data_IF_952371816825
#
_entry.id   IF_952371816825
#
_cell.length_a   1.000
_cell.length_b   1.000
_cell.length_c   1.000
_cell.angle_alpha   90.00
_cell.angle_beta   90.00
_cell.angle_gamma   90.00
#
_symmetry.space_group_name_H-M   'P 1'
#
loop_
_entity.id
_entity.type
_entity.pdbx_description
1 polymer ?
#
# COMPACT_ATOMS: atom_id res chain seq x y z
N UNK A 1 -5.75 4.92 -2.94
CA UNK A 1 -7.49 5.62 -2.44
C UNK A 1 -7.54 6.72 -2.59
N UNK A 2 -7.20 7.04 -1.25
CA UNK A 2 -7.44 9.34 -1.01
C UNK A 2 -7.73 9.71 -2.23
N UNK A 3 -5.87 9.54 -2.92
CA UNK A 3 -5.45 10.17 -4.32
C UNK A 3 -6.85 9.71 -5.47
N UNK A 4 -7.35 8.97 -5.51
CA UNK A 4 -8.41 8.40 -6.61
C UNK A 4 -9.52 9.12 -6.11
N UNK A 5 -10.18 9.22 -4.42
CA UNK A 5 -10.98 9.43 -4.14
C UNK A 5 -11.05 11.35 -4.63
N UNK A 6 -9.61 11.79 -4.58
CA UNK A 6 -9.50 13.20 -4.61
C UNK A 6 -9.50 13.36 -6.48
N UNK A 7 -8.96 12.70 -7.34
CA UNK A 7 -9.21 12.37 -8.92
C UNK A 7 -11.04 12.82 -9.60
N UNK A 8 -11.93 11.93 -8.49
CA UNK A 8 -13.06 12.01 -8.51
C UNK A 8 -13.90 12.63 -7.86
N UNK A 9 -13.27 13.97 -7.36
CA UNK A 9 -14.39 14.96 -6.59
C UNK A 9 -15.25 14.25 -5.07
N UNK A 10 -14.03 13.18 -4.51
CA UNK A 10 -14.53 12.61 -2.96
C UNK A 10 -13.60 13.44 -2.15
N UNK A 11 -14.02 13.68 -1.11
CA UNK A 11 -13.26 13.60 0.26
C UNK A 11 -12.62 12.44 0.67
N UNK A 12 -11.95 12.26 0.79
CA UNK A 12 -10.45 11.44 1.84
C UNK A 12 -11.45 10.39 2.74
N UNK A 13 -11.42 8.78 2.69
CA UNK A 13 -12.06 8.20 3.74
C UNK A 13 -12.47 8.59 4.74
N UNK A 14 -13.77 8.71 5.30
CA UNK A 14 -13.92 8.43 7.25
C UNK A 14 -13.60 7.33 8.10
N UNK A 15 -13.10 7.84 8.53
CA UNK A 15 -12.88 6.52 9.53
C UNK A 15 -14.15 6.30 10.01
N UNK A 16 -13.82 4.31 10.30
CA UNK A 16 -15.03 3.71 10.92
C UNK A 16 -14.37 3.57 12.36
N UNK A 17 -14.60 4.62 13.54
CA UNK A 17 -13.92 4.73 14.88
C UNK A 17 -14.69 4.40 15.87
N UNK A 18 -16.07 4.27 15.64
CA UNK A 18 -17.49 4.32 16.33
C UNK A 18 -17.78 3.09 15.92
N UNK A 19 -18.12 2.11 16.41
CA UNK A 19 -17.89 0.63 16.09
C UNK A 19 -20.22 0.33 16.66
N UNK A 20 -20.13 1.65 17.06
CA UNK A 20 -21.95 1.50 17.67
C UNK A 20 -22.62 2.58 16.15
N UNK A 21 -21.74 2.97 15.55
CA UNK A 21 -22.47 3.48 14.27
C UNK A 21 -22.60 2.57 13.07
N UNK A 22 -23.97 3.04 12.69
CA UNK A 22 -24.34 2.53 11.42
C UNK A 22 -23.24 2.64 10.20
N UNK A 23 -22.70 1.54 9.68
CA UNK A 23 -22.18 1.93 8.32
C UNK A 23 -22.90 2.63 6.96
N UNK A 24 -22.89 3.69 6.89
CA UNK A 24 -23.35 4.31 6.11
C UNK A 24 -23.07 3.81 4.26
N UNK A 25 -22.06 3.16 3.90
CA UNK A 25 -22.31 2.73 3.06
C UNK A 25 -22.57 1.49 2.79
N UNK A 26 -23.64 0.84 2.21
CA UNK A 26 -23.74 -0.30 1.43
C UNK A 26 -22.97 -0.64 0.36
N UNK A 27 -22.98 -2.16 0.26
CA UNK A 27 -21.81 -2.86 -0.65
C UNK A 27 -22.49 -3.87 -1.31
N UNK A 28 -22.65 -4.40 -2.82
CA UNK A 28 -23.25 -5.41 -3.43
C UNK A 28 -22.57 -6.32 -4.38
N UNK A 29 -22.04 -6.75 -3.75
CA UNK A 29 -20.75 -7.70 -4.29
C UNK A 29 -20.41 -7.76 -5.56
N UNK A 30 -21.61 -8.74 -5.97
CA UNK A 30 -22.32 -9.34 -7.47
C UNK A 30 -21.30 -10.22 -7.58
N UNK A 31 -20.76 -10.82 -6.53
CA UNK A 31 -19.93 -12.45 -6.81
C UNK A 31 -20.49 -13.42 -6.47
N UNK A 32 -20.00 -14.58 -6.85
CA UNK A 32 -20.50 -15.90 -6.92
C UNK A 32 -19.47 -16.91 -6.53
N UNK A 33 -19.56 -17.95 -5.64
CA UNK A 33 -18.45 -19.12 -5.49
C UNK A 33 -19.46 -20.11 -6.16
N UNK A 34 -18.37 -20.62 -6.75
CA UNK A 34 -18.82 -22.11 -7.68
C UNK A 34 -18.73 -23.09 -6.20
N UNK A 35 -17.80 -23.47 -5.66
CA UNK A 35 -17.60 -23.89 -4.50
C UNK A 35 -18.44 -23.84 -3.51
N UNK A 36 -18.75 -22.91 -2.88
CA UNK A 36 -19.92 -22.91 -1.84
C UNK A 36 -21.57 -22.91 -2.35
N UNK A 37 -21.48 -23.03 -3.97
CA UNK A 37 -22.80 -22.85 -4.99
C UNK A 37 -23.58 -21.81 -4.42
N UNK A 38 -23.02 -20.47 -4.04
CA UNK A 38 -23.76 -19.37 -3.30
C UNK A 38 -23.03 -17.70 -3.80
N UNK A 39 -24.14 -17.05 -3.77
CA UNK A 39 -23.73 -15.66 -4.14
C UNK A 39 -23.08 -14.99 -3.19
N UNK A 40 -22.03 -14.20 -2.96
CA UNK A 40 -21.99 -13.11 -1.78
C UNK A 40 -22.99 -12.57 -1.13
N UNK A 41 -22.79 -12.46 0.34
CA UNK A 41 -23.98 -11.68 0.83
C UNK A 41 -23.45 -10.01 1.01
N UNK A 42 -24.64 -9.38 0.17
CA UNK A 42 -24.50 -8.08 0.25
C UNK A 42 -24.50 -7.47 2.13
N UNK A 43 -23.79 -6.60 1.92
CA UNK A 43 -24.12 -5.74 3.18
C UNK A 43 -25.32 -4.35 3.08
N UNK A 44 -26.38 -4.13 3.73
CA UNK A 44 -27.63 -3.01 3.01
C UNK A 44 -26.76 -1.60 3.82
N UNK A 45 -27.42 -0.42 3.65
CA UNK A 45 -26.48 0.62 3.32
C UNK A 45 -27.33 1.10 5.18
N UNK A 46 -26.59 1.17 6.29
CA UNK A 46 -27.21 1.57 7.64
C UNK A 46 -26.82 0.18 8.33
N UNK A 47 -26.86 -0.46 7.86
CA UNK A 47 -26.05 -2.06 8.87
C UNK A 47 -25.17 -1.59 9.74
N UNK A 48 -25.48 -2.02 11.20
CA UNK A 48 -24.24 -1.87 12.30
C UNK A 48 -24.23 -3.12 12.57
N UNK A 49 -23.02 -2.92 13.10
CA UNK A 49 -22.21 -4.56 13.51
C UNK A 49 -22.79 -4.96 14.88
N UNK A 50 -22.62 -5.80 14.98
CA UNK A 50 -23.34 -6.69 16.36
C UNK A 50 -22.21 -7.96 16.86
N UNK A 51 -22.94 -8.03 18.10
CA UNK A 51 -21.88 -8.83 18.73
C UNK A 51 -22.15 -10.65 18.21
N UNK A 52 -21.11 -11.46 17.82
CA UNK A 52 -20.95 -12.24 17.10
C UNK A 52 -21.01 -13.77 18.00
N UNK A 53 -21.95 -14.90 17.68
CA UNK A 53 -22.05 -16.14 18.67
C UNK A 53 -22.38 -17.08 17.41
N UNK A 54 -21.56 -17.31 16.75
CA UNK A 54 -21.31 -18.43 15.57
C UNK A 54 -20.48 -19.84 16.23
N UNK A 55 -21.24 -20.54 16.40
CA UNK A 55 -20.68 -21.89 16.78
C UNK A 55 -19.78 -22.97 15.72
N UNK A 56 -20.42 -22.65 14.58
CA UNK A 56 -20.19 -23.53 13.78
C UNK A 56 -18.94 -23.34 13.15
N UNK A 57 -18.49 -21.47 13.14
CA UNK A 57 -17.06 -20.76 12.69
C UNK A 57 -16.26 -21.20 14.18
N UNK A 58 -17.27 -21.35 15.15
CA UNK A 58 -15.96 -21.23 16.14
C UNK A 58 -16.05 -19.67 16.73
N UNK A 59 -16.49 -18.69 16.22
CA UNK A 59 -16.19 -17.57 16.68
C UNK A 59 -17.54 -16.90 17.93
N UNK A 60 -17.41 -16.17 18.82
CA UNK A 60 -18.10 -15.66 20.08
C UNK A 60 -17.10 -14.35 20.41
N UNK A 61 -17.55 -13.35 20.05
CA UNK A 61 -16.63 -11.93 20.33
C UNK A 61 -18.02 -10.94 20.55
N UNK A 62 -17.51 -9.67 21.55
CA UNK A 62 -18.42 -8.50 21.62
C UNK A 62 -17.83 -7.37 21.04
N UNK A 63 -18.64 -6.35 20.41
CA UNK A 63 -17.98 -5.45 20.11
C UNK A 63 -17.42 -4.47 21.14
N UNK A 64 -17.82 -4.68 22.43
CA UNK A 64 -17.44 -4.14 23.52
C UNK A 64 -15.83 -4.73 24.00
N UNK A 65 -15.56 -5.95 23.23
CA UNK A 65 -14.06 -6.48 22.71
C UNK A 65 -12.96 -5.50 21.98
N UNK A 66 -13.90 -5.14 20.99
CA UNK A 66 -13.17 -3.89 20.05
C UNK A 66 -12.81 -3.06 20.75
N UNK A 67 -13.87 -2.50 21.38
CA UNK A 67 -13.54 -1.23 22.15
C UNK A 67 -12.35 -1.25 23.41
N UNK A 68 -12.11 -2.24 23.78
CA UNK A 68 -11.42 -2.77 24.97
C UNK A 68 -9.90 -2.67 24.37
N UNK A 69 -9.80 -3.11 23.05
CA UNK A 69 -8.42 -3.49 22.49
C UNK A 69 -8.17 -2.50 21.77
N UNK A 70 -8.86 -1.60 21.30
CA UNK A 70 -8.45 -0.03 20.91
C UNK A 70 -8.11 0.50 22.00
N UNK A 71 -8.89 0.77 22.97
CA UNK A 71 -8.17 1.53 24.34
C UNK A 71 -6.95 1.04 25.21
N UNK A 72 -6.60 -0.38 25.15
CA UNK A 72 -5.32 -0.69 25.47
C UNK A 72 -4.21 -0.57 24.44
N UNK A 73 -4.96 -0.16 22.96
CA UNK A 73 -3.32 0.03 22.02
C UNK A 73 -3.13 1.29 22.11
N UNK A 74 -3.98 2.18 22.40
CA UNK A 74 -3.93 3.91 22.51
C UNK A 74 -3.22 3.60 23.98
N UNK A 75 -3.56 3.51 25.12
CA UNK A 75 -3.12 3.21 26.19
C UNK A 75 -1.12 2.76 25.76
N UNK A 76 -1.19 1.80 25.41
CA UNK A 76 0.22 1.27 24.78
C UNK A 76 1.25 2.38 24.11
N UNK A 77 0.66 3.22 22.98
CA UNK A 77 1.44 4.08 22.21
C UNK A 77 1.73 5.41 23.00
N UNK A 78 0.56 5.51 24.21
CA UNK A 78 1.12 6.51 25.24
C UNK A 78 2.11 6.49 25.99
N UNK A 79 2.24 5.36 26.61
CA UNK A 79 2.95 5.23 27.65
C UNK A 79 4.30 4.84 26.71
N UNK A 80 4.43 4.89 25.37
CA UNK A 80 5.54 4.61 24.75
C UNK A 80 5.88 2.75 24.84
N UNK A 81 5.45 1.86 25.47
CA UNK A 81 5.41 0.83 26.01
C UNK A 81 4.37 -0.20 26.15
N UNK A 82 4.86 -1.37 25.42
CA UNK A 82 3.78 -2.37 25.46
C UNK A 82 4.02 -3.79 26.29
N UNK A 83 2.88 -4.34 27.41
CA UNK A 83 2.61 -5.00 28.22
C UNK A 83 2.95 -6.61 28.11
N UNK A 84 3.80 -7.05 28.37
CA UNK A 84 4.15 -8.53 28.28
C UNK A 84 3.12 -9.53 29.30
N UNK A 85 2.85 -10.89 29.10
CA UNK A 85 2.60 -11.74 29.55
C UNK A 85 2.79 -11.61 31.28
N UNK A 86 4.21 -11.07 31.50
CA UNK A 86 4.91 -11.25 32.39
C UNK A 86 4.73 -10.31 33.20
N UNK A 87 3.98 -9.11 33.18
CA UNK A 87 3.35 -8.05 33.77
C UNK A 87 4.56 -6.75 33.33
N UNK A 88 6.40 -7.70 32.44
CA UNK A 88 6.74 -5.84 32.38
C UNK A 88 6.28 -5.37 30.91
N UNK A 89 6.68 -3.97 30.72
CA UNK A 89 6.59 -3.61 29.82
C UNK A 89 8.08 -3.44 29.12
N UNK A 90 7.60 -3.61 27.90
CA UNK A 90 9.11 -3.42 26.90
C UNK A 90 8.66 -2.02 26.14
N UNK A 91 9.63 -1.45 25.84
CA UNK A 91 9.40 -0.10 24.53
C UNK A 91 9.43 -0.19 23.63
N UNK A 92 8.48 0.53 23.10
CA UNK A 92 8.46 0.93 21.68
C UNK A 92 9.08 1.81 20.99
N UNK A 93 10.51 1.68 20.93
CA UNK A 93 11.61 1.95 20.05
C UNK A 93 11.04 2.62 18.72
N UNK A 94 12.09 3.35 18.37
CA UNK A 94 12.35 3.92 16.77
C UNK A 94 12.50 3.10 15.49
N UNK A 95 13.35 1.86 16.02
CA UNK A 95 13.44 0.72 14.89
C UNK A 95 12.90 -0.22 15.27
N UNK A 96 12.09 -0.57 16.27
CA UNK A 96 11.34 -1.86 16.42
C UNK A 96 9.51 -1.71 16.59
N UNK A 97 9.35 -0.75 16.90
CA UNK A 97 8.12 -0.23 17.44
C UNK A 97 7.08 -0.26 16.74
N UNK A 98 7.39 -0.45 15.16
CA UNK A 98 6.16 -0.17 14.37
C UNK A 98 6.08 -1.41 14.42
N UNK A 99 6.65 -2.07 13.81
CA UNK A 99 6.69 -3.86 13.93
C UNK A 99 6.29 -4.83 14.85
N UNK A 100 6.45 -4.24 16.31
CA UNK A 100 5.56 -4.79 17.27
C UNK A 100 4.59 -4.32 17.38
N UNK A 101 4.10 -2.90 17.38
CA UNK A 101 2.67 -2.57 17.25
C UNK A 101 1.67 -3.29 15.70
N UNK A 102 2.17 -3.92 14.58
CA UNK A 102 1.65 -4.17 13.25
C UNK A 102 1.58 -5.58 14.16
N UNK A 103 2.08 -6.41 14.69
CA UNK A 103 2.59 -7.79 15.20
C UNK A 103 0.98 -7.94 16.61
N UNK A 104 1.08 -7.01 17.01
CA UNK A 104 -0.07 -6.52 17.75
C UNK A 104 -1.49 -6.65 17.49
N UNK A 105 -1.77 -6.06 16.75
CA UNK A 105 -2.48 -4.33 15.82
C UNK A 105 -3.29 -5.61 14.84
N UNK A 106 -2.65 -6.62 13.81
CA UNK A 106 -3.08 -7.47 13.05
C UNK A 106 -4.13 -8.28 13.63
N UNK A 107 -4.00 -9.11 14.51
CA UNK A 107 -2.75 -9.48 15.15
C UNK A 107 -2.32 -10.53 14.35
N UNK A 108 -0.57 -10.68 14.65
CA UNK A 108 -0.31 -11.99 14.02
C UNK A 108 0.33 -12.98 15.28
N UNK A 109 0.55 -14.10 14.68
CA UNK A 109 0.86 -15.41 15.93
C UNK A 109 2.58 -14.77 16.62
N UNK A 110 2.99 -14.27 16.05
CA UNK A 110 4.21 -13.25 17.08
C UNK A 110 4.13 -12.37 17.78
N UNK A 111 2.85 -11.86 17.58
CA UNK A 111 2.42 -11.45 18.84
C UNK A 111 2.94 -10.90 20.01
N UNK A 112 3.59 -9.97 20.53
CA UNK A 112 4.24 -9.83 22.20
C UNK A 112 3.57 -10.51 22.93
N UNK A 113 2.28 -10.16 22.94
CA UNK A 113 0.38 -10.25 24.11
C UNK A 113 -0.64 -10.28 23.42
N UNK A 114 -1.03 -11.45 22.71
CA UNK A 114 -2.20 -11.43 22.05
C UNK A 114 -3.13 -11.53 22.97
N UNK A 115 -3.48 -12.30 24.22
CA UNK A 115 -4.21 -12.43 25.21
C UNK A 115 -4.59 -10.83 25.85
N UNK A 116 -4.05 -9.70 25.97
CA UNK A 116 -4.36 -9.13 26.01
C UNK A 116 -4.36 -8.10 25.29
N UNK A 117 -3.89 -7.57 23.89
CA UNK A 117 -3.97 -6.59 23.35
C UNK A 117 -5.14 -7.01 22.20
N UNK A 118 -5.69 -8.44 22.00
CA UNK A 118 -6.52 -9.25 21.21
C UNK A 118 -6.05 -9.34 19.55
N UNK A 119 -7.14 -8.90 18.89
CA UNK A 119 -6.98 -9.32 17.38
C UNK A 119 -7.55 -8.12 16.84
N UNK A 120 -7.64 -6.78 16.95
CA UNK A 120 -8.57 -5.88 16.90
C UNK A 120 -8.39 -5.63 14.73
N UNK A 121 -7.50 -5.39 14.52
CA UNK A 121 -8.05 -5.70 12.61
C UNK A 121 -8.75 -6.70 12.28
N UNK A 122 -8.24 -8.11 12.58
CA UNK A 122 -8.84 -9.30 12.12
C UNK A 122 -10.37 -9.22 12.34
N UNK A 123 -10.75 -9.32 13.90
CA UNK A 123 -11.77 -8.85 14.22
C UNK A 123 -12.75 -7.80 13.47
N UNK A 124 -12.53 -6.69 13.84
CA UNK A 124 -12.97 -5.80 12.54
C UNK A 124 -13.56 -6.14 11.10
N UNK A 125 -12.35 -7.00 10.35
CA UNK A 125 -13.09 -7.75 9.37
C UNK A 125 -13.92 -8.56 9.31
N UNK A 126 -13.79 -9.32 10.41
CA UNK A 126 -15.19 -10.23 11.38
C UNK A 126 -16.35 -9.50 10.96
N UNK A 127 -16.59 -9.07 12.19
CA UNK A 127 -17.31 -7.91 12.49
C UNK A 127 -18.43 -7.25 11.47
N UNK A 128 -17.59 -6.96 10.30
CA UNK A 128 -18.17 -6.08 9.08
C UNK A 128 -18.85 -7.26 8.46
N UNK A 129 -17.76 -8.50 8.22
CA UNK A 129 -18.53 -9.51 6.98
C UNK A 129 -19.11 -10.22 7.49
N UNK A 130 -19.81 -10.44 9.09
CA UNK A 130 -20.99 -11.10 9.57
C UNK A 130 -21.84 -10.28 9.94
N UNK A 131 -22.24 -9.19 9.61
CA UNK A 131 -22.96 -7.80 9.95
C UNK A 131 -24.71 -8.32 9.79
N UNK A 132 -24.65 -9.27 8.56
CA UNK A 132 -26.05 -9.80 7.97
C UNK A 132 -26.53 -10.28 9.02
N UNK A 133 -25.81 -11.91 9.09
CA UNK A 133 -26.06 -12.84 10.16
C UNK A 133 -25.29 -12.84 10.87
N UNK A 134 -25.28 -12.49 12.22
CA UNK A 134 -23.87 -12.57 13.02
C UNK A 134 -23.85 -13.86 14.34
N UNK A 135 -25.05 -14.07 14.40
CA UNK A 135 -25.57 -15.15 15.18
C UNK A 135 -25.76 -16.65 14.26
N UNK A 136 -25.64 -16.59 13.56
CA UNK A 136 -25.90 -18.03 12.12
C UNK A 136 -27.04 -18.49 11.94
N UNK A 137 -27.94 -17.49 12.65
CA UNK A 137 -29.80 -18.27 12.27
C UNK A 137 -30.16 -18.08 10.90
N UNK A 138 -29.59 -17.61 10.16
CA UNK A 138 -30.24 -17.76 8.83
C UNK A 138 -28.90 -18.33 8.26
N UNK A 139 -28.20 -18.99 8.54
CA UNK A 139 -27.22 -19.84 8.30
C UNK A 139 -26.47 -19.17 6.53
N UNK A 140 -26.07 -17.88 7.21
CA UNK A 140 -25.48 -17.04 5.60
C UNK A 140 -23.99 -17.39 6.13
N UNK A 141 -23.22 -17.19 5.17
CA UNK A 141 -21.81 -16.56 5.41
C UNK A 141 -21.12 -15.58 4.91
N UNK A 142 -20.13 -15.49 5.44
CA UNK A 142 -19.68 -14.08 5.36
C UNK A 142 -19.32 -12.88 3.80
N UNK A 143 -19.54 -12.21 4.51
CA UNK A 143 -19.55 -11.09 2.90
C UNK A 143 -18.08 -10.35 2.48
N UNK A 144 -18.23 -9.73 1.74
CA UNK A 144 -16.17 -9.86 1.11
C UNK A 144 -15.40 -9.08 1.86
N UNK A 145 -15.73 -8.60 2.80
CA UNK A 145 -14.43 -8.57 3.99
C UNK A 145 -14.23 -9.35 5.29
N UNK A 146 -14.88 -10.31 4.94
CA UNK A 146 -14.50 -11.85 5.40
C UNK A 146 -12.94 -12.55 4.56
N UNK A 147 -12.63 -11.97 3.42
CA UNK A 147 -11.34 -12.77 2.41
C UNK A 147 -10.50 -11.76 2.12
N UNK A 148 -9.49 -11.62 2.31
CA UNK A 148 -8.34 -11.01 1.82
C UNK A 148 -8.44 -10.81 0.50
N UNK A 149 -9.07 -12.21 -0.55
CA UNK A 149 -9.07 -11.37 -1.98
C UNK A 149 -10.10 -10.71 -2.44
N UNK A 150 -11.12 -10.28 -1.73
CA UNK A 150 -12.46 -9.59 -1.90
C UNK A 150 -12.83 -8.67 -1.25
N UNK A 151 -11.97 -8.54 -0.25
CA UNK A 151 -12.23 -7.33 0.83
C UNK A 151 -12.02 -5.91 0.09
N UNK A 152 -11.23 -5.55 -0.17
CA UNK A 152 -10.70 -4.64 -1.07
C UNK A 152 -11.81 -3.63 -1.86
N UNK A 153 -12.98 -4.34 -2.38
CA UNK A 153 -13.96 -4.41 -3.59
C UNK A 153 -14.42 -3.84 -2.63
N UNK A 154 -15.23 -3.68 -1.27
CA UNK A 154 -16.05 -2.99 0.01
C UNK A 154 -15.68 -1.43 0.26
N UNK A 155 -16.12 -0.75 0.02
CA UNK A 155 -15.77 0.73 0.62
C UNK A 155 -15.48 0.98 1.57
N UNK A 156 -15.80 0.16 2.85
CA UNK A 156 -15.53 0.18 3.92
C UNK A 156 -14.34 -0.33 4.52
N UNK A 157 -13.96 -1.42 3.35
CA UNK A 157 -12.32 -1.79 3.80
C UNK A 157 -11.64 -1.09 4.19
N UNK A 158 -11.20 0.66 3.14
CA UNK A 158 -11.13 1.64 3.25
C UNK A 158 -11.55 2.77 4.73
N UNK A 159 -12.71 2.47 4.93
CA UNK A 159 -13.19 3.71 6.83
C UNK A 159 -12.59 2.57 7.75
N UNK A 160 -11.99 1.60 6.96
CA UNK A 160 -11.60 0.50 8.64
C UNK A 160 -10.25 0.33 8.86
N UNK A 161 -9.51 0.53 7.76
CA UNK A 161 -8.10 0.59 7.25
C UNK A 161 -7.54 2.31 7.85
N UNK A 162 -8.31 3.29 7.32
CA UNK A 162 -7.96 4.38 7.46
C UNK A 162 -8.11 4.48 9.02
N UNK A 163 -8.89 3.89 9.93
CA UNK A 163 -9.24 4.43 11.27
C UNK A 163 -7.53 3.22 12.11
N UNK A 164 -7.15 1.87 11.15
CA UNK A 164 -6.09 1.20 11.87
C UNK A 164 -4.88 2.15 11.53
N UNK A 165 -4.88 3.15 10.36
CA UNK A 165 -3.78 3.76 9.94
C UNK A 165 -3.47 4.83 11.45
N UNK A 166 -4.51 5.56 11.18
CA UNK A 166 -4.71 6.56 12.05
C UNK A 166 -3.95 6.21 13.54
N UNK A 167 -4.58 4.88 14.43
CA UNK A 167 -3.81 4.47 15.68
C UNK A 167 -2.10 4.28 14.95
N UNK A 168 -1.68 3.88 14.21
CA UNK A 168 -0.37 3.53 14.40
C UNK A 168 0.04 5.27 13.58
N UNK A 169 -0.58 6.09 13.23
CA UNK A 169 0.13 7.33 13.14
C UNK A 169 0.11 8.06 14.55
N UNK A 170 -0.58 7.77 15.44
CA UNK A 170 -0.41 8.08 16.77
C UNK A 170 0.94 7.60 17.19
N UNK A 171 1.11 6.52 17.09
CA UNK A 171 3.14 6.14 17.34
C UNK A 171 4.09 6.97 16.68
N UNK A 172 3.25 7.19 15.06
CA UNK A 172 4.56 7.82 14.36
C UNK A 172 5.06 9.24 14.89
N UNK A 173 3.77 9.90 15.39
CA UNK A 173 3.57 11.10 15.88
C UNK A 173 4.74 11.33 16.96
N UNK A 174 5.01 10.10 17.90
CA UNK A 174 5.41 10.54 19.04
C UNK A 174 6.77 10.44 18.59
N UNK A 175 7.30 9.78 17.46
CA UNK A 175 8.17 9.75 17.29
C UNK A 175 9.33 10.87 17.03
N UNK A 176 10.35 11.14 17.29
CA UNK A 176 11.64 12.47 17.17
C UNK A 176 11.26 12.27 15.62
N UNK A 177 10.93 13.71 15.34
CA UNK A 177 11.52 14.24 13.78
C UNK A 177 12.71 14.12 13.46
N UNK A 178 13.05 13.57 12.20
CA UNK A 178 14.37 13.09 11.87
C UNK A 178 15.39 14.63 11.80
N UNK A 179 16.24 14.63 12.19
CA UNK A 179 17.53 15.22 12.22
C UNK A 179 18.00 15.49 10.88
N UNK A 180 19.29 16.64 10.51
CA UNK A 180 19.41 16.56 9.24
C UNK A 180 20.09 15.60 8.82
N UNK A 181 21.20 15.06 9.94
CA UNK A 181 21.94 14.02 9.62
C UNK A 181 21.59 12.36 9.51
N UNK A 182 20.39 12.86 9.24
CA UNK A 182 19.53 11.41 9.17
C UNK A 182 18.96 11.33 7.70
N UNK A 183 19.12 12.99 6.95
CA UNK A 183 18.70 12.89 5.57
C UNK A 183 19.95 13.35 4.52
N UNK A 184 20.59 14.30 5.27
CA UNK A 184 21.96 14.75 4.76
C UNK A 184 22.44 13.23 3.80
N UNK A 185 22.89 13.78 2.57
CA UNK A 185 24.07 13.17 1.87
C UNK A 185 25.00 14.20 1.39
N UNK A 186 25.96 14.32 2.15
CA UNK A 186 26.96 15.01 2.23
C UNK A 186 27.74 15.04 0.82
N UNK A 187 27.65 17.10 0.12
CA UNK A 187 28.67 16.43 -1.17
C UNK A 187 27.72 15.84 -2.09
N UNK A 188 26.37 15.60 -2.11
CA UNK A 188 24.99 15.09 -3.15
C UNK A 188 24.07 16.14 -3.46
N UNK A 189 23.92 16.86 -4.23
CA UNK A 189 22.98 17.71 -4.43
C UNK A 189 22.09 17.24 -5.77
N UNK A 190 20.66 17.30 -5.55
CA UNK A 190 19.66 16.93 -6.59
C UNK A 190 19.38 18.03 -7.06
N UNK A 191 20.04 18.48 -8.49
CA UNK A 191 20.03 19.86 -9.54
C UNK A 191 18.52 20.01 -9.64
N UNK A 192 17.61 18.51 -9.87
CA UNK A 192 16.35 18.76 -10.74
C UNK A 192 16.27 17.16 -10.87
N UNK A 193 14.21 16.84 -10.53
CA UNK A 193 14.37 16.00 -11.06
C UNK A 193 12.93 16.34 -11.90
N UNK A 194 12.38 15.60 -13.31
CA UNK A 194 11.20 15.55 -14.16
C UNK A 194 11.07 14.27 -14.61
N UNK A 195 9.95 14.40 -15.21
CA UNK A 195 9.36 13.33 -16.40
C UNK A 195 9.35 13.14 -17.65
N UNK A 196 10.03 12.43 -18.35
CA UNK A 196 9.71 12.03 -19.68
C UNK A 196 8.95 11.26 -19.99
N UNK A 197 7.70 11.51 -20.73
CA UNK A 197 6.80 11.25 -21.13
C UNK A 197 6.37 11.00 -22.99
N UNK A 198 5.85 10.14 -23.88
CA UNK A 198 5.20 10.33 -24.86
C UNK A 198 4.32 11.90 -24.83
N UNK A 199 3.47 12.03 -24.02
CA UNK A 199 2.83 13.77 -23.86
C UNK A 199 3.05 14.55 -23.42
N UNK A 200 4.91 14.69 -23.41
CA UNK A 200 5.28 16.32 -23.12
C UNK A 200 6.23 15.92 -21.70
N UNK A 201 6.64 17.01 -21.22
CA UNK A 201 7.68 17.23 -20.16
C UNK A 201 6.47 17.42 -18.72
N UNK A 202 6.96 16.60 -17.64
CA UNK A 202 6.41 16.53 -16.49
C UNK A 202 4.69 16.49 -16.78
N UNK A 203 4.53 15.33 -17.53
CA UNK A 203 2.64 15.03 -17.86
C UNK A 203 2.61 13.56 -17.72
N UNK A 204 1.88 12.91 -17.37
CA UNK A 204 1.37 11.82 -17.06
C UNK A 204 -0.02 11.20 -18.08
N UNK A 205 0.39 10.21 -18.39
CA UNK A 205 -1.50 10.49 -19.54
C UNK A 205 -2.24 9.14 -18.81
N UNK A 206 -2.94 8.75 -18.42
CA UNK A 206 -3.69 7.42 -18.03
C UNK A 206 -5.22 7.35 -18.71
N UNK A 207 -5.59 6.13 -19.29
CA UNK A 207 -6.79 6.04 -20.12
C UNK A 207 -7.01 4.36 -19.33
N UNK A 208 -8.33 3.69 -20.06
CA UNK A 208 -8.68 2.81 -19.99
C UNK A 208 -7.80 1.79 -21.07
N UNK A 209 -7.94 0.62 -20.81
CA UNK A 209 -7.00 -0.77 -21.40
C UNK A 209 -8.30 -1.76 -21.44
N UNK A 210 -8.69 -2.17 -22.46
CA UNK A 210 -9.40 -3.53 -22.35
C UNK A 210 -8.32 -5.23 -22.52
N UNK A 211 -8.05 -5.75 -21.47
CA UNK A 211 -7.14 -6.70 -21.58
C UNK A 211 -8.31 -8.48 -21.26
N UNK A 212 -7.54 -9.18 -22.12
CA UNK A 212 -7.96 -10.59 -21.61
C UNK A 212 -7.41 -11.03 -20.76
N UNK A 213 -8.05 -12.53 -19.60
CA UNK A 213 -8.04 -13.07 -18.81
C UNK A 213 -8.24 -14.91 -19.26
N UNK A 214 -7.62 -15.62 -18.74
CA UNK A 214 -7.86 -16.97 -19.18
C UNK A 214 -8.45 -17.41 -18.17
N UNK A 215 -9.73 -18.05 -18.25
CA UNK A 215 -10.23 -18.89 -17.01
C UNK A 215 -10.66 -19.71 -17.32
N UNK A 216 -10.35 -20.73 -18.03
CA UNK A 216 -10.35 -22.32 -17.98
C UNK A 216 -10.23 -23.22 -16.87
N UNK A 217 -9.04 -22.89 -16.70
CA UNK A 217 -8.20 -23.33 -15.48
C UNK A 217 -9.21 -23.67 -14.45
N UNK A 218 -9.94 -22.23 -13.90
CA UNK A 218 -10.54 -22.10 -13.05
C UNK A 218 -12.55 -22.09 -12.57
N UNK A 219 -12.59 -23.18 -14.39
CA UNK A 219 -14.33 -23.29 -14.39
C UNK A 219 -14.36 -24.64 -14.12
N UNK A 220 -14.80 -25.28 -13.36
CA UNK A 220 -14.97 -26.86 -12.97
C UNK A 220 -16.07 -27.36 -14.09
N UNK A 221 -15.99 -28.35 -14.12
CA UNK A 221 -17.22 -29.15 -15.10
C UNK A 221 -17.57 -28.70 -16.40
N UNK A 222 -16.59 -27.56 -17.03
CA UNK A 222 -16.61 -27.30 -18.10
C UNK A 222 -15.81 -27.95 -19.19
N UNK A 223 -16.27 -28.05 -21.00
CA UNK A 223 -15.25 -28.87 -21.68
C UNK A 223 -13.85 -28.07 -21.53
N UNK A 224 -13.45 -29.07 -22.16
CA UNK A 224 -11.93 -28.36 -21.96
C UNK A 224 -11.57 -27.28 -23.56
N UNK A 225 -10.87 -26.33 -23.24
CA UNK A 225 -10.52 -25.06 -24.06
C UNK A 225 -10.33 -23.86 -23.64
N UNK A 226 -9.73 -22.95 -23.87
CA UNK A 226 -9.55 -21.32 -23.82
C UNK A 226 -10.51 -20.77 -23.13
N UNK A 227 -11.09 -20.55 -22.30
CA UNK A 227 -11.90 -19.17 -22.28
C UNK A 227 -11.72 -18.48 -21.65
N UNK A 228 -11.43 -17.48 -22.55
CA UNK A 228 -11.39 -15.62 -22.59
C UNK A 228 -12.50 -14.63 -21.79
N UNK A 229 -11.83 -14.15 -20.70
CA UNK A 229 -13.25 -13.30 -20.49
C UNK A 229 -12.21 -11.75 -20.59
N UNK A 230 -12.97 -10.78 -21.39
CA UNK A 230 -12.16 -9.41 -21.38
C UNK A 230 -13.30 -8.29 -20.44
N UNK A 231 -11.85 -7.83 -19.94
CA UNK A 231 -11.99 -6.45 -18.50
C UNK A 231 -11.27 -5.59 -18.98
N UNK A 232 -11.78 -4.45 -18.22
CA UNK A 232 -11.29 -3.06 -18.71
C UNK A 232 -10.96 -2.67 -17.31
N UNK A 233 -9.59 -1.76 -17.53
CA UNK A 233 -8.94 -1.66 -16.06
C UNK A 233 -8.21 -0.40 -16.42
N UNK A 234 -7.74 0.88 -15.81
CA UNK A 234 -6.90 1.46 -15.46
C UNK A 234 -5.56 1.09 -16.37
N UNK A 235 -4.97 1.87 -16.75
CA UNK A 235 -3.39 2.03 -17.35
C UNK A 235 -3.17 3.41 -17.60
N UNK A 236 -1.28 3.18 -17.19
CA UNK A 236 -0.64 4.79 -18.63
C UNK A 236 -0.08 4.49 -19.16
N UNK A 237 0.51 5.02 -20.33
CA UNK A 237 1.35 5.39 -20.64
C UNK A 237 2.85 5.41 -19.81
N UNK A 238 3.58 4.18 -20.61
CA UNK A 238 5.20 4.46 -20.40
C UNK A 238 5.97 5.81 -19.88
N UNK A 239 6.73 5.67 -19.00
CA UNK A 239 7.41 7.27 -18.67
C UNK A 239 8.69 6.64 -18.18
N UNK A 240 9.72 8.01 -18.19
CA UNK A 240 11.17 7.77 -17.44
C UNK A 240 11.14 8.70 -16.95
N UNK A 241 11.63 8.53 -15.52
CA UNK A 241 12.35 9.81 -14.63
C UNK A 241 13.50 10.46 -15.25
N UNK A 242 14.03 11.60 -15.01
CA UNK A 242 15.14 12.20 -15.45
C UNK A 242 16.02 13.19 -13.99
N UNK A 243 16.76 12.73 -13.91
CA UNK A 243 17.42 13.05 -12.26
C UNK A 243 18.49 13.68 -12.81
N UNK A 244 18.83 15.06 -12.40
CA UNK A 244 20.18 15.31 -12.55
C UNK A 244 20.71 15.61 -11.04
N UNK A 245 21.93 14.95 -10.74
CA UNK A 245 22.49 15.12 -9.62
C UNK A 245 24.24 15.31 -9.53
N UNK A 246 24.40 16.74 -8.72
CA UNK A 246 25.73 16.77 -8.79
C UNK A 246 26.62 16.03 -7.27
N UNK A 247 27.63 15.57 -7.83
CA UNK A 247 28.43 15.07 -7.05
C UNK A 247 29.68 16.12 -6.82
N UNK A 248 29.61 16.46 -5.44
CA UNK A 248 31.21 17.15 -4.76
C UNK A 248 32.16 16.20 -3.96
N UNK A 249 31.87 15.42 -3.87
CA UNK A 249 32.78 14.72 -2.98
C UNK A 249 34.16 13.92 -3.45
N UNK A 250 34.55 13.96 -5.03
CA UNK A 250 35.67 13.89 -5.63
C UNK A 250 35.74 12.37 -5.78
N UNK A 251 34.67 11.67 -5.54
CA UNK A 251 34.86 10.22 -5.73
C UNK A 251 32.89 9.81 -6.36
N UNK A 252 33.17 8.48 -6.83
CA UNK A 252 32.09 8.11 -7.09
C UNK A 252 31.58 7.50 -5.77
N UNK A 253 30.03 7.62 -5.60
CA UNK A 253 29.22 7.33 -4.35
C UNK A 253 28.19 6.53 -4.69
N UNK A 254 27.42 5.69 -4.04
CA UNK A 254 26.42 4.69 -3.86
C UNK A 254 25.18 5.55 -3.28
N UNK A 255 24.15 6.09 -3.68
CA UNK A 255 23.01 6.56 -3.18
C UNK A 255 21.71 5.78 -3.60
N UNK A 256 21.01 5.66 -2.72
CA UNK A 256 19.52 5.11 -2.58
C UNK A 256 18.64 6.17 -3.36
N UNK A 257 17.97 6.26 -4.29
CA UNK A 257 17.30 7.12 -4.90
C UNK A 257 16.03 6.41 -4.55
N UNK A 258 14.81 7.43 -4.14
CA UNK A 258 13.60 6.63 -3.54
C UNK A 258 12.95 8.43 -4.25
N UNK A 259 11.81 7.83 -4.92
CA UNK A 259 10.69 9.08 -5.86
C UNK A 259 9.35 8.66 -5.01
N UNK A 260 8.44 9.54 -5.16
CA UNK A 260 7.42 9.56 -4.29
C UNK A 260 6.40 10.57 -5.36
N UNK A 261 4.86 10.59 -5.07
CA UNK A 261 4.06 11.73 -5.73
C UNK A 261 2.99 11.39 -4.47
N UNK A 262 2.71 13.00 -4.52
CA UNK A 262 1.14 13.48 -3.92
C UNK A 262 0.73 14.27 -4.30
N UNK A 263 -0.62 14.19 -4.48
CA UNK A 263 -1.48 15.38 -4.59
C UNK A 263 -1.17 16.83 -3.59
N UNK A 264 -1.20 17.91 -4.53
CA UNK A 264 -0.64 19.63 -4.29
C UNK A 264 -1.79 20.21 -3.33
N UNK A 265 -3.30 19.55 -3.67
CA UNK A 265 -4.21 20.46 -3.44
C UNK A 265 -5.22 19.44 -2.04
N UNK A 266 -5.62 19.20 -1.31
CA UNK A 266 -7.10 18.90 -0.74
C UNK A 266 -8.51 18.86 -1.74
N UNK A 267 -9.41 18.49 -0.90
CA UNK A 267 -10.33 17.79 -1.26
C UNK A 267 -11.36 19.15 -1.79
N UNK A 268 -10.97 20.20 -0.93
CA UNK A 268 -11.87 21.74 -1.32
C UNK A 268 -10.78 22.23 -2.48
N UNK A 269 -9.70 22.11 -2.94
CA UNK A 269 -8.69 22.96 -3.54
C UNK A 269 -8.04 23.51 -2.94
N UNK A 270 -7.71 23.57 -1.38
CA UNK A 270 -6.77 24.40 -1.25
C UNK A 270 -5.49 23.59 -0.81
N UNK A 271 -4.68 24.43 -0.99
CA UNK A 271 -3.00 23.16 -0.66
C UNK A 271 -2.92 22.94 0.79
N UNK A 272 -2.52 21.54 0.10
CA UNK A 272 -2.17 20.76 1.50
C UNK A 272 -0.67 21.51 2.17
N UNK A 273 -1.09 21.62 3.86
CA UNK A 273 0.47 21.24 4.48
C UNK A 273 1.31 20.26 4.59
N UNK A 274 2.47 20.48 5.23
CA UNK A 274 3.20 19.27 4.97
C UNK A 274 2.71 18.47 5.59
N UNK A 275 2.09 18.36 7.00
CA UNK A 275 1.82 17.57 7.70
C UNK A 275 0.55 16.42 6.96
N UNK A 276 -0.08 16.80 6.60
CA UNK A 276 -1.35 16.21 5.85
C UNK A 276 -0.67 15.62 4.14
N UNK A 277 0.06 16.25 3.31
CA UNK A 277 0.94 15.53 2.39
C UNK A 277 1.44 14.44 2.47
N UNK A 278 2.37 14.72 3.31
CA UNK A 278 3.35 13.28 4.19
C UNK A 278 2.46 12.42 3.81
N UNK A 279 1.00 11.97 4.66
CA UNK A 279 0.39 10.95 4.43
C UNK A 279 -0.57 10.54 3.09
N UNK A 280 -0.05 11.73 1.89
CA UNK A 280 -0.40 11.39 0.93
C UNK A 280 0.82 10.54 -0.20
N UNK A 281 2.04 10.55 0.45
CA UNK A 281 2.89 10.43 -0.55
C UNK A 281 3.16 8.65 -0.37
N UNK A 282 2.61 8.94 -2.04
CA UNK A 282 2.80 7.25 -2.31
C UNK A 282 4.03 7.06 -3.15
N UNK A 283 4.62 5.63 -2.71
CA UNK A 283 6.17 5.46 -3.15
C UNK A 283 6.01 5.35 -4.71
N UNK A 284 6.36 5.83 -5.69
CA UNK A 284 6.65 5.53 -6.86
C UNK A 284 7.77 4.65 -7.55
N UNK A 285 8.95 4.83 -6.77
CA UNK A 285 10.06 3.72 -6.79
C UNK A 285 11.05 3.75 -5.51
N UNK A 286 12.16 3.06 -5.74
CA UNK A 286 12.98 2.90 -4.79
C UNK A 286 14.16 2.16 -5.07
N UNK A 287 15.56 2.20 -5.65
CA UNK A 287 16.51 1.64 -6.46
C UNK A 287 17.95 2.52 -6.03
N UNK A 288 18.95 1.64 -6.21
CA UNK A 288 20.42 1.90 -5.89
C UNK A 288 20.64 2.86 -7.02
N UNK A 289 21.82 3.57 -7.02
CA UNK A 289 22.08 3.99 -8.66
C UNK A 289 23.97 4.56 -7.78
N UNK A 290 24.78 4.11 -8.73
CA UNK A 290 26.40 5.14 -8.64
C UNK A 290 26.19 6.17 -9.33
N UNK A 291 26.93 7.15 -8.39
CA UNK A 291 26.89 8.79 -8.68
C UNK A 291 28.09 9.20 -8.98
N UNK A 292 28.57 8.91 -10.30
CA UNK A 292 30.44 9.06 -10.58
C UNK A 292 29.94 10.96 -9.66
N UNK A 293 32.18 11.24 -9.37
CA UNK A 293 32.18 12.91 -9.45
C UNK A 293 31.53 13.45 -9.99
N UNK A 294 31.43 14.60 -10.18
CA UNK A 294 30.90 15.75 -10.97
C UNK A 294 28.92 15.72 -11.08
N UNK A 295 28.59 16.21 -12.49
CA UNK A 295 27.37 16.56 -12.49
C UNK A 295 26.95 15.40 -13.49
N UNK A 296 25.98 14.49 -13.11
CA UNK A 296 25.59 13.39 -13.82
C UNK A 296 24.14 13.55 -13.84
N UNK A 297 23.43 12.67 -14.83
CA UNK A 297 22.37 12.16 -15.60
C UNK A 297 21.43 11.36 -15.44
N UNK A 298 20.81 10.83 -14.18
CA UNK A 298 20.28 9.54 -13.57
C UNK A 298 19.17 9.20 -14.82
N UNK A 299 18.26 8.07 -15.82
CA UNK A 299 17.53 7.73 -15.81
C UNK A 299 16.46 6.65 -15.79
N UNK A 300 15.09 6.51 -15.37
CA UNK A 300 15.18 5.74 -14.74
C UNK A 300 13.42 4.89 -15.71
N UNK A 301 13.16 4.06 -15.86
CA UNK A 301 11.86 3.98 -16.94
C UNK A 301 10.94 3.14 -16.02
N UNK A 302 9.76 3.84 -15.65
CA UNK A 302 8.28 3.28 -15.03
C UNK A 302 8.38 2.14 -14.73
N UNK A 303 8.58 1.06 -15.64
CA UNK A 303 8.62 -0.51 -16.06
C UNK A 303 9.58 -0.92 -15.17
N UNK A 304 10.53 -0.58 -14.28
CA UNK A 304 11.24 -1.01 -13.72
C UNK A 304 10.79 -0.64 -12.06
N UNK A 305 9.83 -0.04 -11.86
CA UNK A 305 9.52 0.28 -10.49
C UNK A 305 9.62 -0.70 -9.62
N UNK A 306 10.18 -0.62 -8.36
CA UNK A 306 10.19 -1.42 -7.67
C UNK A 306 9.05 -1.74 -6.62
N UNK A 307 7.91 -1.04 -6.64
CA UNK A 307 6.74 -1.12 -6.33
C UNK A 307 5.54 -2.18 -6.84
N UNK A 308 5.99 -2.53 -7.93
CA UNK A 308 5.20 -2.76 -9.17
C UNK A 308 5.53 -4.33 -9.68
N UNK A 309 4.85 -4.93 -10.11
CA UNK A 309 4.98 -6.29 -11.25
C UNK A 309 4.02 -6.31 -11.99
N UNK A 310 4.73 -6.76 -13.18
CA UNK A 310 3.89 -6.33 -14.80
C UNK A 310 3.16 -7.51 -14.87
N UNK A 311 2.05 -7.20 -15.83
CA UNK A 311 0.74 -7.47 -16.36
C UNK A 311 0.73 -8.96 -16.56
N UNK A 312 1.59 -9.61 -16.90
CA UNK A 312 2.08 -10.94 -17.27
C UNK A 312 2.37 -11.66 -16.04
N UNK A 313 2.77 -11.29 -14.98
CA UNK A 313 2.79 -11.60 -13.38
C UNK A 313 1.57 -11.65 -13.07
N UNK A 314 1.03 -10.73 -13.17
CA UNK A 314 -0.52 -10.75 -12.23
C UNK A 314 -1.57 -11.59 -12.95
N UNK A 315 -1.43 -11.65 -13.73
CA UNK A 315 -2.77 -12.04 -15.06
C UNK A 315 -2.15 -13.68 -15.78
N UNK A 316 -0.67 -13.76 -15.36
CA UNK A 316 -0.53 -15.00 -16.04
C UNK A 316 -1.25 -16.79 -15.66
N UNK A 317 -1.58 -16.96 -16.51
CA UNK A 317 -1.93 -18.67 -17.22
C UNK A 317 -1.56 -19.49 -15.94
N UNK A 318 -2.41 -19.89 -14.73
CA UNK A 318 -2.16 -20.66 -13.63
C UNK A 318 -2.03 -22.08 -14.07
N UNK A 319 -1.83 -22.42 -15.27
CA UNK A 319 -2.23 -23.82 -16.15
C UNK A 319 -0.48 -24.22 -15.70
N UNK A 320 0.35 -23.47 -15.97
CA UNK A 320 1.76 -23.46 -16.00
C UNK A 320 2.50 -23.23 -14.68
N UNK A 321 1.64 -23.13 -13.42
CA UNK A 321 2.34 -22.89 -11.88
C UNK A 321 2.78 -23.96 -12.09
N UNK A 322 4.34 -24.23 -11.45
CA UNK A 322 5.58 -25.43 -11.51
C UNK A 322 5.21 -25.78 -9.86
N UNK A 323 5.45 -27.12 -9.75
CA UNK A 323 5.40 -27.94 -8.47
C UNK A 323 4.04 -28.18 -7.98
N UNK A 324 3.65 -28.95 -7.07
CA UNK A 324 2.57 -29.16 -5.99
C UNK A 324 2.25 -28.46 -5.38
N UNK A 325 0.90 -28.41 -4.33
CA UNK A 325 0.63 -27.21 -3.16
C UNK A 325 1.99 -27.51 -2.25
N UNK A 326 2.45 -26.78 -1.88
CA UNK A 326 3.15 -26.25 -0.78
C UNK A 326 4.99 -26.94 -1.35
N UNK A 327 5.24 -26.86 -2.50
CA UNK A 327 6.83 -27.06 -2.83
C UNK A 327 7.28 -25.85 -2.67
N UNK A 328 8.39 -26.10 -2.91
CA UNK A 328 9.34 -24.61 -2.34
C UNK A 328 9.11 -23.75 -3.86
N UNK A 329 8.99 -24.28 -5.13
CA UNK A 329 8.92 -23.98 -6.53
C UNK A 329 7.20 -23.30 -6.71
N UNK A 330 6.35 -24.26 -6.04
CA UNK A 330 5.33 -23.70 -5.80
C UNK A 330 4.91 -21.92 -4.85
N UNK A 331 5.50 -21.90 -4.00
CA UNK A 331 5.89 -20.81 -3.02
C UNK A 331 6.94 -19.69 -4.00
N UNK A 332 8.30 -20.21 -4.09
CA UNK A 332 8.57 -19.89 -5.68
C UNK A 332 7.34 -18.58 -6.54
N UNK A 333 6.81 -19.30 -7.23
CA UNK A 333 5.53 -18.90 -8.02
C UNK A 333 4.97 -18.36 -7.72
N UNK A 334 4.29 -18.08 -6.44
CA UNK A 334 3.26 -17.86 -5.72
C UNK A 334 3.64 -16.09 -5.25
N UNK A 335 4.89 -16.50 -4.67
CA UNK A 335 5.54 -14.99 -3.83
C UNK A 335 5.59 -14.05 -5.33
N UNK A 336 6.09 -14.38 -6.58
CA UNK A 336 6.55 -13.53 -7.52
C UNK A 336 5.00 -12.72 -7.84
N UNK A 337 3.67 -12.92 -7.53
CA UNK A 337 2.43 -13.04 -7.87
C UNK A 337 2.24 -11.45 -6.76
N UNK A 338 3.02 -11.68 -5.65
CA UNK A 338 3.33 -10.06 -4.68
C UNK A 338 3.79 -9.03 -5.69
N UNK A 339 2.93 -7.74 -5.56
CA UNK A 339 3.31 -7.06 -5.85
C UNK A 339 2.61 -5.65 -6.29
N UNK A 340 2.50 -4.49 -6.78
CA UNK A 340 1.40 -3.60 -6.78
C UNK A 340 1.36 -3.84 -8.44
N UNK A 341 0.00 -3.73 -9.00
CA UNK A 341 -0.21 -3.94 -10.45
C UNK A 341 0.58 -2.87 -11.21
N UNK A 342 1.04 -2.96 -12.08
CA UNK A 342 2.04 -1.76 -12.77
C UNK A 342 1.20 -1.04 -13.75
N UNK A 343 -0.08 -1.35 -14.08
CA UNK A 343 -1.34 -0.45 -14.64
C UNK A 343 -1.92 0.60 -13.98
N UNK A 344 -1.30 0.49 -12.24
CA UNK A 344 -2.23 1.15 -11.53
C UNK A 344 -0.96 1.85 -10.41
N UNK A 345 0.41 1.99 -11.07
CA UNK A 345 1.38 2.23 -10.47
C UNK A 345 1.16 4.16 -10.42
N UNK A 346 0.28 4.90 -11.16
CA UNK A 346 -0.17 6.43 -10.36
C UNK A 346 -1.74 5.93 -10.68
N UNK A 347 -2.12 7.42 -10.06
CA UNK A 347 -3.18 7.69 -9.76
C UNK A 347 -4.01 7.60 -11.22
N UNK A 348 -5.32 8.12 -11.14
CA UNK A 348 -6.24 8.42 -12.41
C UNK A 348 -6.09 9.42 -12.96
N UNK A 349 -5.77 10.49 -12.05
CA UNK A 349 -6.09 11.61 -12.58
C UNK A 349 -6.84 12.47 -13.37
N UNK A 350 -7.33 13.21 -13.96
CA UNK A 350 -8.49 13.77 -14.24
C UNK A 350 -8.14 14.31 -16.05
N UNK A 351 -9.39 14.39 -16.19
CA UNK A 351 -9.43 14.88 -17.95
C UNK A 351 -9.13 16.53 -18.50
N UNK A 352 -8.97 17.00 -16.97
CA UNK A 352 -8.31 18.73 -17.00
C UNK A 352 -6.85 18.82 -16.73
N UNK A 353 -6.30 17.58 -16.03
CA UNK A 353 -4.88 17.41 -15.68
C UNK A 353 -5.26 17.58 -14.39
N UNK A 354 -4.91 16.63 -13.08
CA UNK A 354 -4.92 16.28 -11.62
C UNK A 354 -3.45 16.93 -10.98
N UNK A 355 -3.16 17.78 -10.32
CA UNK A 355 -1.84 18.62 -10.25
C UNK A 355 -1.34 17.23 -8.90
N UNK A 356 0.14 17.30 -9.23
CA UNK A 356 0.80 16.56 -8.37
C UNK A 356 2.15 17.02 -8.32
N UNK A 357 3.00 16.94 -7.20
CA UNK A 357 4.41 16.77 -6.81
C UNK A 357 4.99 15.80 -6.67
N UNK A 358 6.04 15.63 -8.12
CA UNK A 358 6.92 14.51 -7.82
C UNK A 358 8.08 15.11 -6.83
N UNK A 359 8.10 13.52 -5.79
CA UNK A 359 9.25 14.21 -5.39
C UNK A 359 10.85 13.37 -5.69
N UNK A 360 11.87 13.53 -5.16
CA UNK A 360 13.15 12.97 -5.22
C UNK A 360 13.82 13.33 -4.07
N UNK A 361 14.79 12.02 -3.13
CA UNK A 361 15.52 12.20 -2.08
C UNK A 361 16.69 11.16 -3.00
N UNK A 362 17.88 11.70 -2.58
CA UNK A 362 19.06 10.35 -2.80
C UNK A 362 19.79 10.23 -1.26
N UNK A 363 19.56 9.42 -0.82
CA UNK A 363 20.03 9.07 0.76
C UNK A 363 21.49 8.41 0.18
N UNK A 364 22.48 8.42 1.57
CA UNK A 364 23.41 7.63 1.53
C UNK A 364 22.95 6.04 1.37
N UNK A 365 23.69 4.83 0.60
CA UNK A 365 23.35 4.12 0.23
C UNK A 365 23.93 2.65 1.61
N UNK A 366 24.66 3.36 2.04
CA UNK A 366 25.84 3.00 2.99
C UNK A 366 25.26 2.90 3.94
N UNK A 367 24.16 3.82 5.07
CA UNK A 367 23.30 4.03 5.89
C UNK A 367 21.89 2.93 5.76
N UNK A 368 21.55 2.81 4.49
CA UNK A 368 20.32 2.40 3.85
C UNK A 368 20.85 0.30 3.76
N UNK A 369 21.58 0.27 3.39
CA UNK A 369 22.24 -1.07 2.64
C UNK A 369 21.68 -1.91 3.73
N UNK A 370 21.43 -3.45 3.60
CA UNK A 370 21.27 -4.21 4.42
C UNK A 370 22.20 -5.62 3.46
N UNK A 371 23.14 -6.06 4.38
CA UNK A 371 24.36 -7.04 3.55
C UNK A 371 23.75 -8.32 3.61
N UNK A 372 23.49 -8.70 2.66
CA UNK A 372 22.87 -10.29 2.30
C UNK A 372 22.85 -11.10 1.22
N UNK A 373 22.54 -11.95 0.87
CA UNK A 373 22.82 -12.24 -0.58
C UNK A 373 21.41 -12.44 -1.30
N UNK A 374 21.28 -11.83 -1.96
CA UNK A 374 19.83 -12.09 -2.66
C UNK A 374 20.08 -13.64 -3.84
N UNK A 375 18.94 -14.35 -3.46
CA UNK A 375 19.22 -15.20 -3.96
C UNK A 375 17.29 -15.77 -4.59
N UNK A 376 17.31 -16.03 -5.77
CA UNK A 376 15.75 -16.20 -6.45
C UNK A 376 15.63 -15.33 -7.56
N UNK A 377 14.26 -15.28 -8.18
CA UNK A 377 14.04 -14.69 -9.81
C UNK A 377 13.65 -13.38 -9.39
N UNK A 378 12.37 -13.44 -8.13
CA UNK A 378 11.81 -12.00 -8.08
C UNK A 378 11.85 -11.14 -6.85
N UNK A 379 12.83 -10.34 -7.17
CA UNK A 379 13.18 -9.34 -6.67
C UNK A 379 12.88 -7.97 -6.80
N UNK A 380 11.77 -7.95 -8.06
CA UNK A 380 11.20 -6.72 -8.33
C UNK A 380 9.59 -6.54 -7.20
N UNK A 381 9.36 -5.35 -6.90
CA UNK A 381 8.16 -5.64 -6.21
C UNK A 381 8.49 -5.10 -4.24
N UNK A 382 10.14 -5.26 -4.26
CA UNK A 382 10.22 -5.25 -3.23
C UNK A 382 9.76 -4.28 -2.02
N UNK A 383 9.56 -3.21 -2.49
CA UNK A 383 9.33 -1.76 -1.77
C UNK A 383 7.53 -2.41 -0.92
N UNK A 384 7.01 -2.93 -1.53
CA UNK A 384 5.69 -3.75 -0.64
C UNK A 384 5.45 -4.88 -0.24
N UNK A 385 6.72 -5.80 -1.29
CA UNK A 385 6.34 -7.60 -0.86
C UNK A 385 7.78 -7.84 -0.17
N UNK A 386 8.95 -6.87 0.14
CA UNK A 386 10.10 -7.35 0.42
C UNK A 386 10.60 -8.14 -0.38
N UNK A 387 11.70 -9.53 0.11
CA UNK A 387 12.52 -10.11 -0.74
C UNK A 387 11.87 -11.67 -0.29
N UNK A 388 11.47 -12.51 -0.73
CA UNK A 388 11.70 -13.88 -0.20
C UNK A 388 12.66 -14.35 0.28
N UNK A 389 12.01 -14.88 1.83
CA UNK A 389 13.22 -15.78 2.74
C UNK A 389 14.44 -14.59 3.13
N UNK A 390 14.51 -13.43 2.93
CA UNK A 390 15.23 -12.33 3.09
C UNK A 390 14.82 -11.06 4.12
N UNK A 391 15.75 -10.10 4.13
CA UNK A 391 15.56 -9.55 5.05
C UNK A 391 15.01 -7.94 3.95
N UNK A 392 14.12 -7.34 4.72
CA UNK A 392 13.67 -5.86 4.01
C UNK A 392 14.72 -5.44 3.16
N UNK A 393 15.45 -4.86 1.74
CA UNK A 393 16.48 -4.66 1.32
C UNK A 393 16.90 -3.09 1.62
N UNK A 394 16.05 -2.26 2.84
CA UNK A 394 16.20 -0.99 3.41
C UNK A 394 16.59 -1.18 4.76
N UNK A 395 16.96 -0.57 5.18
CA UNK A 395 17.41 0.07 6.44
C UNK A 395 16.54 1.03 6.98
N UNK A 396 16.05 2.12 6.30
CA UNK A 396 15.19 2.87 6.80
C UNK A 396 13.83 2.34 7.15
N UNK A 397 12.83 2.96 8.02
CA UNK A 397 11.57 2.74 7.90
C UNK A 397 10.60 2.94 6.73
N UNK A 398 10.23 1.74 6.24
CA UNK A 398 9.35 1.99 5.33
C UNK A 398 8.19 3.31 5.23
N UNK A 399 8.27 3.89 3.93
CA UNK A 399 8.11 5.73 3.77
C UNK A 399 8.62 6.57 4.09
N UNK A 400 10.34 6.21 4.57
CA UNK A 400 10.72 7.37 4.73
C UNK A 400 10.91 8.27 3.63
N UNK A 401 11.44 9.55 3.32
CA UNK A 401 11.65 10.25 4.84
C UNK A 401 9.90 10.78 5.37
N UNK A 402 8.57 10.17 4.76
CA UNK A 402 7.62 11.29 5.27
C UNK A 402 6.76 10.09 6.49
N UNK A 403 7.41 9.07 7.27
CA UNK A 403 6.49 8.53 8.24
C UNK A 403 6.62 8.84 9.19
N UNK A 404 7.74 10.20 9.49
CA UNK A 404 7.62 10.73 10.79
C UNK A 404 6.95 12.60 10.27
N UNK A 405 6.74 12.77 11.47
CA UNK A 405 5.74 14.27 11.36
C UNK A 405 7.23 15.41 11.12
N UNK A 406 7.49 16.49 10.69
CA UNK A 406 8.59 17.55 10.61
C UNK A 406 8.19 19.08 11.10
N UNK A 407 8.91 19.86 11.23
CA UNK A 407 8.57 21.01 11.63
C UNK A 407 8.19 21.92 10.55
N UNK A 408 8.27 21.72 9.36
CA UNK A 408 8.26 21.96 8.21
C UNK A 408 6.53 22.00 8.03
N UNK A 409 6.56 23.71 7.54
CA UNK A 409 4.90 24.02 7.03
C UNK A 409 4.45 23.66 5.86
N UNK A 410 5.79 23.54 4.88
CA UNK A 410 5.36 23.11 3.36
C UNK A 410 6.26 22.13 3.50
N UNK A 411 6.21 21.31 1.74
CA UNK A 411 7.21 20.39 1.28
C UNK A 411 8.43 21.55 0.85
N UNK A 412 8.13 21.88 0.47
CA UNK A 412 9.76 23.20 0.02
C UNK A 412 10.36 23.70 1.71
N UNK A 413 9.50 23.57 2.36
CA UNK A 413 10.90 23.84 3.98
C UNK A 413 11.20 22.84 4.24
N UNK A 414 10.69 21.58 3.97
CA UNK A 414 11.29 20.33 3.85
C UNK A 414 12.61 20.22 3.06
N UNK A 415 13.03 20.37 2.09
CA UNK A 415 14.03 20.20 1.36
C UNK A 415 15.22 20.22 2.08
N UNK A 416 16.33 18.92 1.57
CA UNK A 416 17.40 19.15 1.88
C UNK A 416 18.50 19.25 0.10
N UNK A 417 19.51 19.97 0.38
CA UNK A 417 20.18 19.40 -0.91
C UNK A 417 19.92 18.25 -1.80
N UNK A 418 20.17 17.08 -1.03
CA UNK A 418 20.12 15.99 -1.79
C UNK A 418 18.47 15.29 -1.80
N UNK A 419 17.38 16.58 -2.03
CA UNK A 419 16.05 16.27 -2.44
C UNK A 419 15.68 17.54 -3.39
N UNK A 420 15.11 16.87 -4.43
CA UNK A 420 14.19 18.05 -5.22
C UNK A 420 12.49 17.57 -5.50
N UNK A 421 11.96 18.43 -6.14
CA UNK A 421 10.68 18.39 -6.52
C UNK A 421 10.29 19.07 -7.69
N UNK A 422 8.99 18.80 -8.19
CA UNK A 422 8.72 18.91 -9.58
C UNK A 422 7.40 18.50 -9.49
N UNK A 423 6.27 19.94 -10.37
CA UNK A 423 4.97 19.72 -10.36
C UNK A 423 4.93 19.51 -11.42
N UNK A 424 4.18 18.17 -11.71
CA UNK A 424 3.62 17.63 -12.66
C UNK A 424 1.77 17.53 -13.03
N UNK A 425 1.49 16.88 -14.09
CA UNK A 425 0.09 16.58 -14.47
C UNK A 425 -0.24 14.92 -14.55
N UNK A 426 -1.84 14.73 -14.13
CA UNK A 426 -1.83 13.39 -14.36
C UNK A 426 -2.95 13.78 -15.16
N UNK A 427 -3.20 12.75 -16.49
CA UNK A 427 -4.13 13.62 -17.74
C UNK A 427 -4.78 12.45 -17.65
N UNK A 428 -6.33 12.24 -17.45
CA UNK A 428 -7.27 11.14 -18.09
C UNK A 428 -8.02 11.33 -19.37
N UNK A 429 -7.73 10.23 -20.08
CA UNK A 429 -8.12 10.21 -21.36
C UNK A 429 -9.32 8.80 -21.31
N UNK A 430 -10.33 9.40 -21.26
CA UNK A 430 -11.89 8.64 -20.82
C UNK A 430 -12.12 7.76 -22.72
N UNK A 431 -10.68 7.12 -23.23
CA UNK A 431 -10.64 6.53 -24.23
C UNK A 431 -10.49 5.01 -23.49
N UNK A 432 -10.65 4.12 -24.49
CA UNK A 432 -10.02 2.44 -24.26
C UNK A 432 -9.58 2.18 -25.59
N UNK A 433 -8.23 1.67 -24.99
CA UNK A 433 -7.32 0.89 -25.86
C UNK A 433 -7.32 -0.52 -25.75
N UNK A 434 -7.33 -1.20 -26.82
CA UNK A 434 -7.25 -2.87 -26.58
C UNK A 434 -5.69 -3.04 -26.31
N UNK A 435 -4.88 -3.97 -25.18
CA UNK A 435 -4.09 -4.50 -25.23
C UNK A 435 -3.48 -5.52 -26.28
N UNK A 436 -2.66 -4.76 -27.16
CA UNK A 436 -1.87 -5.26 -27.91
C UNK A 436 -1.36 -7.02 -27.37
N UNK A 437 -1.29 -8.32 -28.47
CA UNK A 437 -0.69 -9.29 -27.69
C UNK A 437 0.77 -9.28 -28.35
N UNK A 438 1.29 -9.01 -26.93
CA UNK A 438 3.39 -8.75 -27.40
C UNK A 438 3.41 -10.39 -27.35
#
# INVERSE_FOLDING_TARGET
YSVERMCNGLSRPKRYNNFREPIAEGYFPKLDSQVASRAWPPRFAGSTIRDLDRPVDQIRADVSELETWRDRFIQAIEDMAVLLPNGRKVPLDEETGMDVLGNLMESSIISRNRGFYGDLHNMGHVFISYSHDPDHRNLEQFGVMGDSATAMRDPVFYRWHAYIDDIFQLYKNKLTPYSNDKFDFPGIRVQSVGISSGSGPDRLSTQWEQSTLELGRGLDFTPRGSVLAKFTHLQHDEFNYVIEVNNTSGAGVMGTVRLFMAPVNDETGKPLNFDEQRRLMVEMDKFTHAIPAGSSTIRRASTQSSVTIPYERTFRAQSSRPGDPGSAEAAEFDFCGCGWPHHLLIPKGTTRGYPVVLFCMISNWNDDRVVQDLVGTCNDAASYCGIRDRKYPDRRPMGFPFDRPSRASSLQDFLTPNMATKPCTIVFSDNVRVRSAR
#
